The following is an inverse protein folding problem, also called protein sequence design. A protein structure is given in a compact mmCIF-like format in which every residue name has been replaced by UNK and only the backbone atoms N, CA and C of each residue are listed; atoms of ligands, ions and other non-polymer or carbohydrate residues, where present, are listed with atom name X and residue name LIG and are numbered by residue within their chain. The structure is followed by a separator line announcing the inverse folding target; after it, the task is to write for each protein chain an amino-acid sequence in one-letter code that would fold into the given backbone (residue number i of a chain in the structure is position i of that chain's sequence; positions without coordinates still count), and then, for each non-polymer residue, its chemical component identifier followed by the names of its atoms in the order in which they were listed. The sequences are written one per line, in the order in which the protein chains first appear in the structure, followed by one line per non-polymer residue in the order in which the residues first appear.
data_IF_836337589741
#
_entry.id   IF_836337589741
#
_cell.length_a   1.000
_cell.length_b   1.000
_cell.length_c   1.000
_cell.angle_alpha   90.00
_cell.angle_beta   90.00
_cell.angle_gamma   90.00
#
_symmetry.space_group_name_H-M   'P 1'
#
loop_
_entity.id
_entity.type
_entity.pdbx_description
1 polymer ?
2 polymer ?
3 non-polymer ?
4 water ?
#
# COMPACT_ATOMS: atom_id res chain seq x y z
N UNK A 33 -25.91 -10.17 -15.48
CA UNK A 33 -25.64 -9.12 -14.44
C UNK A 33 -24.13 -8.91 -14.17
N UNK A 34 -23.80 -7.90 -13.39
CA UNK A 34 -22.41 -7.54 -13.09
C UNK A 34 -21.89 -8.20 -11.82
N UNK A 35 -20.62 -8.61 -11.85
CA UNK A 35 -19.98 -9.17 -10.64
C UNK A 35 -18.67 -8.44 -10.45
N UNK A 36 -18.41 -7.94 -9.23
CA UNK A 36 -17.16 -7.23 -8.93
C UNK A 36 -16.36 -7.99 -7.91
N UNK A 37 -15.09 -8.29 -8.17
CA UNK A 37 -14.23 -8.93 -7.17
C UNK A 37 -12.98 -8.10 -7.02
N UNK A 38 -12.69 -7.62 -5.81
CA UNK A 38 -11.55 -6.72 -5.58
C UNK A 38 -10.62 -7.33 -4.57
N UNK A 39 -9.33 -7.45 -4.93
CA UNK A 39 -8.29 -7.78 -3.94
C UNK A 39 -7.72 -6.45 -3.53
N UNK A 40 -7.82 -6.13 -2.25
CA UNK A 40 -7.37 -4.83 -1.75
C UNK A 40 -6.36 -5.02 -0.59
N UNK A 41 -5.19 -4.41 -0.70
CA UNK A 41 -4.14 -4.56 0.31
C UNK A 41 -3.74 -3.22 0.88
N UNK A 42 -3.83 -3.08 2.21
CA UNK A 42 -3.35 -1.89 2.92
C UNK A 42 -1.91 -2.13 3.39
N UNK A 43 -1.00 -1.30 2.90
CA UNK A 43 0.41 -1.42 3.25
C UNK A 43 0.77 -0.37 4.29
N UNK A 44 1.50 -0.78 5.32
CA UNK A 44 2.11 0.13 6.29
C UNK A 44 3.59 -0.24 6.38
N UNK A 45 4.49 0.75 6.42
CA UNK A 45 5.91 0.48 6.43
C UNK A 45 6.49 1.47 7.44
N UNK A 46 7.63 1.08 8.05
CA UNK A 46 8.47 2.04 8.77
C UNK A 46 9.88 1.81 8.24
N UNK A 47 10.42 2.87 7.66
CA UNK A 47 11.77 2.86 7.12
C UNK A 47 12.69 3.78 7.94
N UNK A 48 13.89 3.27 8.25
CA UNK A 48 14.87 4.03 9.05
C UNK A 48 15.51 5.13 8.22
N UNK A 49 16.13 6.07 8.92
CA UNK A 49 16.80 7.20 8.24
C UNK A 49 17.91 6.75 7.27
N UNK A 50 18.46 5.55 7.49
CA UNK A 50 19.47 5.00 6.56
C UNK A 50 18.86 4.17 5.43
N UNK A 51 17.52 4.12 5.36
CA UNK A 51 16.86 3.35 4.29
C UNK A 51 16.50 1.93 4.64
N UNK A 52 16.99 1.43 5.79
CA UNK A 52 16.67 0.09 6.27
C UNK A 52 15.20 -0.09 6.56
N UNK A 53 14.63 -1.20 6.13
CA UNK A 53 13.26 -1.52 6.48
C UNK A 53 13.15 -2.03 7.91
N UNK A 54 12.45 -1.29 8.77
CA UNK A 54 12.20 -1.73 10.13
C UNK A 54 10.94 -2.60 10.24
N UNK A 55 9.84 -2.17 9.62
CA UNK A 55 8.55 -2.86 9.75
C UNK A 55 7.87 -2.82 8.40
N UNK A 56 7.20 -3.93 8.07
CA UNK A 56 6.30 -3.97 6.90
C UNK A 56 5.02 -4.68 7.35
N UNK A 57 3.86 -4.17 7.01
CA UNK A 57 2.60 -4.86 7.34
C UNK A 57 1.72 -4.73 6.10
N UNK A 58 1.08 -5.84 5.72
CA UNK A 58 0.08 -5.84 4.65
C UNK A 58 -1.17 -6.46 5.27
N UNK A 59 -2.27 -5.74 5.22
CA UNK A 59 -3.61 -6.25 5.60
C UNK A 59 -4.41 -6.37 4.33
N UNK A 60 -4.77 -7.59 3.93
CA UNK A 60 -5.42 -7.79 2.62
C UNK A 60 -6.84 -8.32 2.81
N UNK A 61 -7.66 -8.03 1.82
CA UNK A 61 -9.04 -8.54 1.76
C UNK A 61 -9.39 -8.83 0.33
N UNK A 62 -10.29 -9.80 0.14
CA UNK A 62 -10.94 -10.05 -1.14
C UNK A 62 -12.42 -9.77 -0.89
N UNK A 63 -12.93 -8.81 -1.63
CA UNK A 63 -14.31 -8.29 -1.48
C UNK A 63 -15.07 -8.58 -2.75
N UNK A 64 -16.30 -9.02 -2.58
CA UNK A 64 -17.15 -9.35 -3.70
C UNK A 64 -18.39 -8.42 -3.66
N UNK A 65 -18.89 -8.04 -4.83
CA UNK A 65 -20.23 -7.44 -4.96
C UNK A 65 -20.93 -8.15 -6.13
N UNK A 66 -22.10 -8.74 -5.89
CA UNK A 66 -22.82 -9.43 -6.96
C UNK A 66 -24.28 -9.53 -6.63
N UNK A 67 -25.11 -9.73 -7.65
CA UNK A 67 -26.56 -9.84 -7.49
C UNK A 67 -27.06 -10.96 -8.40
N UNK A 68 -26.68 -12.19 -8.07
CA UNK A 68 -26.83 -13.28 -9.02
C UNK A 68 -28.20 -13.94 -8.85
N UNK A 69 -28.69 -14.62 -9.91
CA UNK A 69 -29.97 -15.33 -9.76
C UNK A 69 -29.85 -16.40 -8.70
N UNK A 70 -30.99 -16.84 -8.16
CA UNK A 70 -31.06 -17.90 -7.17
C UNK A 70 -30.35 -19.16 -7.72
N UNK A 71 -29.80 -19.96 -6.82
CA UNK A 71 -29.03 -21.16 -7.20
C UNK A 71 -27.51 -20.96 -7.35
N UNK A 72 -27.12 -19.73 -7.71
CA UNK A 72 -25.76 -19.44 -8.19
C UNK A 72 -24.63 -19.82 -7.24
N UNK A 73 -23.62 -20.45 -7.82
CA UNK A 73 -22.42 -20.83 -7.10
C UNK A 73 -21.18 -20.25 -7.79
N UNK A 74 -20.28 -19.69 -7.00
CA UNK A 74 -19.14 -18.98 -7.50
C UNK A 74 -17.90 -19.71 -7.01
N UNK A 75 -16.92 -19.86 -7.90
CA UNK A 75 -15.60 -20.42 -7.55
C UNK A 75 -14.55 -19.35 -7.85
N UNK A 76 -13.70 -19.08 -6.86
CA UNK A 76 -12.62 -18.13 -7.06
C UNK A 76 -11.30 -18.89 -6.92
N UNK A 77 -10.39 -18.80 -7.91
CA UNK A 77 -9.06 -19.47 -7.85
C UNK A 77 -8.02 -18.42 -7.60
N UNK A 78 -7.16 -18.67 -6.62
CA UNK A 78 -6.09 -17.76 -6.26
C UNK A 78 -4.80 -18.29 -6.86
N UNK A 79 -3.73 -17.48 -6.78
CA UNK A 79 -2.36 -17.91 -7.11
C UNK A 79 -2.15 -19.35 -6.68
N UNK A 80 -1.77 -20.20 -7.64
CA UNK A 80 -1.66 -21.64 -7.36
C UNK A 80 -0.57 -21.96 -6.33
N UNK A 81 0.52 -21.23 -6.46
CA UNK A 81 1.67 -21.20 -5.52
C UNK A 81 1.38 -21.28 -4.01
N UNK A 82 0.51 -20.39 -3.57
CA UNK A 82 0.82 -19.61 -2.40
C UNK A 82 0.80 -20.35 -1.09
N UNK A 83 1.73 -20.02 -0.19
CA UNK A 83 1.78 -20.68 1.10
C UNK A 83 1.24 -19.76 2.17
N UNK A 84 0.85 -20.40 3.26
CA UNK A 84 0.21 -19.74 4.36
C UNK A 84 0.99 -20.11 5.64
N UNK A 85 1.37 -19.11 6.42
CA UNK A 85 2.03 -19.37 7.69
C UNK A 85 3.53 -19.63 7.52
N UNK A 86 4.12 -20.09 8.63
CA UNK A 86 5.58 -20.33 8.73
C UNK A 86 5.70 -21.78 9.19
N UNK A 87 5.77 -22.68 8.23
CA UNK A 87 5.83 -24.08 8.52
C UNK A 87 7.09 -24.41 9.30
N UNK A 88 6.91 -25.06 10.46
CA UNK A 88 8.10 -25.52 11.22
C UNK A 88 8.85 -26.62 10.49
N UNK A 89 8.13 -27.45 9.74
CA UNK A 89 8.79 -28.51 8.98
C UNK A 89 9.43 -28.03 7.70
N UNK A 90 8.72 -27.25 6.89
CA UNK A 90 9.23 -26.89 5.60
C UNK A 90 9.94 -25.57 5.57
N UNK A 91 9.76 -24.73 6.61
CA UNK A 91 10.32 -23.38 6.57
C UNK A 91 9.60 -22.50 5.55
N UNK A 92 10.11 -21.31 5.34
CA UNK A 92 9.48 -20.41 4.38
C UNK A 92 10.51 -19.64 3.63
N UNK A 93 10.24 -19.51 2.35
CA UNK A 93 11.31 -19.21 1.40
C UNK A 93 10.85 -18.09 0.51
N UNK A 94 11.44 -17.99 -0.66
CA UNK A 94 11.01 -16.96 -1.56
C UNK A 94 9.79 -17.56 -2.26
N UNK A 95 8.85 -16.74 -2.71
CA UNK A 95 7.60 -17.27 -3.27
C UNK A 95 6.49 -16.40 -2.74
N UNK A 96 5.27 -16.64 -3.18
CA UNK A 96 4.14 -15.83 -2.74
C UNK A 96 3.60 -16.47 -1.48
N UNK A 97 3.43 -15.67 -0.43
CA UNK A 97 3.04 -16.28 0.82
C UNK A 97 2.31 -15.21 1.63
N UNK A 98 1.47 -15.63 2.58
CA UNK A 98 0.95 -14.74 3.58
C UNK A 98 1.20 -15.38 4.95
N UNK A 99 1.21 -14.58 6.00
CA UNK A 99 1.47 -15.11 7.34
C UNK A 99 0.24 -15.74 7.95
N UNK A 100 -0.94 -15.23 7.58
CA UNK A 100 -2.21 -15.83 8.04
C UNK A 100 -3.33 -15.51 7.11
N UNK A 101 -4.37 -16.35 7.16
CA UNK A 101 -5.54 -16.19 6.29
C UNK A 101 -6.77 -16.53 7.11
N UNK A 102 -7.91 -15.95 6.72
CA UNK A 102 -9.20 -16.24 7.33
C UNK A 102 -10.27 -16.06 6.28
N UNK A 103 -11.43 -16.72 6.46
CA UNK A 103 -12.44 -16.79 5.39
C UNK A 103 -13.79 -16.52 5.94
N UNK A 104 -14.67 -16.01 5.10
CA UNK A 104 -16.06 -15.81 5.51
C UNK A 104 -16.67 -17.16 5.84
N UNK A 105 -17.53 -17.20 6.85
CA UNK A 105 -18.10 -18.47 7.28
C UNK A 105 -18.86 -19.25 6.16
N UNK A 106 -19.31 -18.56 5.13
CA UNK A 106 -20.03 -19.19 4.01
C UNK A 106 -19.12 -19.84 2.95
N UNK A 107 -17.81 -19.64 3.09
CA UNK A 107 -16.88 -20.17 2.11
C UNK A 107 -16.54 -21.64 2.36
N UNK A 108 -16.72 -22.45 1.32
CA UNK A 108 -16.27 -23.83 1.35
C UNK A 108 -14.81 -23.97 0.89
N UNK A 109 -14.00 -24.67 1.70
CA UNK A 109 -12.58 -24.80 1.48
C UNK A 109 -12.12 -26.20 1.03
N UNK A 110 -13.05 -27.02 0.56
CA UNK A 110 -12.73 -28.40 0.10
C UNK A 110 -11.65 -28.48 -0.96
N UNK A 111 -11.55 -27.43 -1.79
CA UNK A 111 -10.54 -27.40 -2.85
C UNK A 111 -9.41 -26.40 -2.58
N UNK A 112 -9.34 -25.88 -1.35
CA UNK A 112 -8.33 -24.88 -1.05
C UNK A 112 -6.93 -25.48 -0.93
N UNK A 113 -6.77 -26.60 -0.24
CA UNK A 113 -5.39 -27.08 -0.02
C UNK A 113 -4.77 -27.55 -1.32
N UNK A 114 -5.58 -28.21 -2.16
CA UNK A 114 -5.04 -28.81 -3.39
C UNK A 114 -4.95 -27.82 -4.53
N UNK A 115 -5.88 -26.89 -4.60
CA UNK A 115 -5.98 -26.06 -5.81
C UNK A 115 -6.11 -24.57 -5.53
N UNK A 116 -6.10 -24.14 -4.27
CA UNK A 116 -6.27 -22.72 -3.93
C UNK A 116 -7.59 -22.15 -4.51
N UNK A 117 -8.64 -22.98 -4.49
CA UNK A 117 -9.95 -22.54 -4.99
C UNK A 117 -10.85 -22.37 -3.80
N UNK A 118 -11.65 -21.31 -3.84
CA UNK A 118 -12.69 -21.05 -2.84
C UNK A 118 -14.03 -21.25 -3.55
N UNK A 119 -15.03 -21.72 -2.78
CA UNK A 119 -16.41 -21.88 -3.30
C UNK A 119 -17.41 -21.25 -2.35
N UNK A 120 -18.40 -20.56 -2.91
CA UNK A 120 -19.46 -19.96 -2.08
C UNK A 120 -20.72 -19.65 -2.89
N UNK A 121 -21.85 -19.53 -2.18
CA UNK A 121 -23.09 -19.06 -2.79
C UNK A 121 -23.27 -17.67 -2.19
N UNK A 122 -22.97 -16.62 -2.96
CA UNK A 122 -22.91 -15.28 -2.41
C UNK A 122 -24.31 -14.73 -2.09
N UNK A 123 -24.37 -13.75 -1.20
CA UNK A 123 -25.62 -13.06 -0.93
C UNK A 123 -25.79 -12.01 -2.03
N UNK A 124 -26.85 -11.23 -1.92
CA UNK A 124 -27.05 -10.12 -2.81
C UNK A 124 -26.30 -8.92 -2.28
N UNK A 125 -25.36 -8.37 -3.04
CA UNK A 125 -24.63 -7.21 -2.55
C UNK A 125 -23.19 -7.54 -2.18
N UNK A 126 -22.70 -6.90 -1.11
CA UNK A 126 -21.29 -6.99 -0.72
C UNK A 126 -20.98 -8.09 0.27
N UNK A 127 -19.83 -8.74 0.07
CA UNK A 127 -19.34 -9.75 1.00
C UNK A 127 -17.83 -9.68 1.02
N UNK A 128 -17.23 -9.73 2.19
CA UNK A 128 -15.75 -9.96 2.29
C UNK A 128 -15.50 -11.45 2.38
N UNK A 129 -14.85 -11.99 1.36
CA UNK A 129 -14.66 -13.43 1.20
C UNK A 129 -13.47 -14.00 2.02
N UNK A 130 -12.39 -13.24 2.08
CA UNK A 130 -11.12 -13.68 2.66
C UNK A 130 -10.34 -12.47 3.18
N UNK A 131 -9.61 -12.69 4.27
CA UNK A 131 -8.72 -11.66 4.81
C UNK A 131 -7.40 -12.33 4.96
N UNK A 132 -6.33 -11.55 4.90
CA UNK A 132 -5.01 -12.16 5.12
C UNK A 132 -4.07 -11.08 5.60
N UNK A 133 -2.93 -11.52 6.14
CA UNK A 133 -1.95 -10.57 6.68
C UNK A 133 -0.56 -11.07 6.30
N UNK A 134 0.38 -10.13 6.11
CA UNK A 134 1.78 -10.45 5.86
C UNK A 134 2.64 -9.42 6.63
N UNK A 135 3.62 -9.92 7.41
CA UNK A 135 4.66 -9.06 8.08
C UNK A 135 6.12 -9.28 7.66
N UNK A 136 6.36 -10.21 6.74
CA UNK A 136 7.69 -10.55 6.17
C UNK A 136 8.06 -9.62 5.01
N UNK A 137 9.26 -9.75 4.47
CA UNK A 137 9.63 -9.06 3.24
C UNK A 137 8.61 -9.35 2.13
N UNK A 138 8.35 -8.33 1.31
CA UNK A 138 7.52 -8.50 0.14
C UNK A 138 8.31 -9.19 -0.95
N UNK A 139 7.59 -9.82 -1.89
CA UNK A 139 8.27 -10.48 -3.00
C UNK A 139 8.85 -9.54 -4.06
N UNK A 140 8.52 -8.25 -4.00
CA UNK A 140 9.10 -7.28 -4.93
C UNK A 140 9.63 -6.13 -4.08
N UNK A 141 10.49 -5.27 -4.66
CA UNK A 141 10.96 -4.12 -3.89
C UNK A 141 9.83 -3.22 -3.37
N UNK A 142 10.04 -2.55 -2.24
CA UNK A 142 9.10 -1.53 -1.78
C UNK A 142 8.89 -0.48 -2.85
N UNK A 143 7.67 0.06 -2.93
CA UNK A 143 7.36 0.96 -4.05
C UNK A 143 8.09 2.30 -4.03
N UNK A 144 8.50 2.78 -2.87
CA UNK A 144 9.13 4.11 -2.77
C UNK A 144 10.34 4.13 -1.88
N UNK A 145 11.35 4.90 -2.35
CA UNK A 145 12.54 5.15 -1.55
C UNK A 145 12.69 6.68 -1.50
N UNK A 146 12.98 7.21 -0.31
CA UNK A 146 13.22 8.64 -0.15
C UNK A 146 14.67 8.93 0.19
N UNK A 147 15.20 9.98 -0.44
CA UNK A 147 16.57 10.48 -0.21
C UNK A 147 16.50 11.94 0.23
N UNK A 148 16.39 12.18 1.55
CA UNK A 148 16.32 13.57 2.05
C UNK A 148 17.72 14.20 2.28
N UNK A 149 17.84 15.51 2.07
CA UNK A 149 19.06 16.21 2.45
C UNK A 149 18.66 17.50 3.15
N UNK A 150 19.07 17.63 4.40
CA UNK A 150 18.63 18.73 5.27
C UNK A 150 19.84 19.53 5.76
N UNK A 151 19.80 20.84 5.53
CA UNK A 151 20.83 21.76 6.04
C UNK A 151 20.14 22.80 6.91
N UNK A 152 20.65 22.93 8.13
CA UNK A 152 20.00 23.67 9.19
C UNK A 152 20.97 24.65 9.85
N UNK A 153 20.75 25.95 9.60
CA UNK A 153 21.55 27.02 10.21
C UNK A 153 20.89 27.50 11.52
N UNK A 154 21.52 27.12 12.64
CA UNK A 154 20.85 27.13 13.96
C UNK A 154 20.31 28.44 14.58
N UNK A 155 20.94 29.61 14.40
CA UNK A 155 22.03 29.91 13.45
C UNK A 155 21.63 31.20 12.75
N UNK A 156 20.81 31.07 11.72
CA UNK A 156 20.19 32.23 11.07
C UNK A 156 18.68 31.93 10.93
N UNK A 157 18.33 30.73 11.37
CA UNK A 157 16.98 30.19 11.25
C UNK A 157 16.70 29.51 9.93
N UNK A 158 17.69 29.47 9.05
CA UNK A 158 17.51 28.95 7.69
C UNK A 158 17.46 27.43 7.69
N UNK A 159 16.38 26.85 7.15
CA UNK A 159 16.28 25.43 6.99
C UNK A 159 16.09 25.09 5.52
N UNK A 160 17.00 24.27 4.99
CA UNK A 160 16.86 23.83 3.62
C UNK A 160 16.56 22.33 3.60
N UNK A 161 15.47 21.96 2.93
CA UNK A 161 15.10 20.54 2.89
C UNK A 161 15.02 20.15 1.44
N UNK A 162 15.88 19.22 1.04
CA UNK A 162 15.81 18.68 -0.30
C UNK A 162 15.29 17.27 -0.21
N UNK A 163 14.24 16.95 -0.99
CA UNK A 163 13.67 15.60 -0.96
C UNK A 163 13.69 15.03 -2.38
N UNK A 164 14.24 13.82 -2.51
CA UNK A 164 14.15 13.08 -3.77
C UNK A 164 13.38 11.79 -3.53
N UNK A 165 12.32 11.57 -4.31
CA UNK A 165 11.53 10.37 -4.14
C UNK A 165 11.73 9.52 -5.37
N UNK A 166 12.08 8.24 -5.17
CA UNK A 166 12.24 7.35 -6.32
C UNK A 166 11.15 6.29 -6.25
N UNK A 167 10.46 6.06 -7.37
CA UNK A 167 9.42 5.03 -7.43
C UNK A 167 10.09 3.76 -7.95
N UNK A 168 10.03 2.70 -7.16
CA UNK A 168 10.65 1.45 -7.53
C UNK A 168 9.68 0.36 -8.05
N UNK A 169 8.52 0.79 -8.52
CA UNK A 169 7.58 -0.12 -9.16
C UNK A 169 8.18 -0.46 -10.52
N UNK A 170 7.69 -1.54 -11.13
CA UNK A 170 7.96 -1.79 -12.57
C UNK A 170 7.67 -0.54 -13.41
N UNK A 171 8.42 -0.35 -14.49
CA UNK A 171 8.42 0.93 -15.20
C UNK A 171 7.10 1.24 -15.91
N UNK A 172 6.34 0.18 -16.21
CA UNK A 172 5.02 0.30 -16.79
C UNK A 172 3.97 0.78 -15.77
N UNK A 173 4.25 0.60 -14.48
CA UNK A 173 3.19 0.72 -13.49
C UNK A 173 3.11 2.08 -12.78
N UNK A 174 1.89 2.44 -12.40
CA UNK A 174 1.54 3.77 -11.98
C UNK A 174 1.26 3.79 -10.49
N UNK A 175 1.60 4.91 -9.87
CA UNK A 175 1.13 5.24 -8.52
C UNK A 175 0.26 6.48 -8.58
N UNK A 176 -0.91 6.40 -7.95
CA UNK A 176 -1.89 7.46 -8.01
C UNK A 176 -2.01 8.19 -6.69
N UNK A 177 -2.29 9.48 -6.79
CA UNK A 177 -2.61 10.30 -5.60
C UNK A 177 -1.47 10.25 -4.61
N UNK A 178 -0.23 10.28 -5.10
CA UNK A 178 0.87 10.20 -4.15
C UNK A 178 1.02 11.53 -3.42
N UNK A 179 1.09 11.49 -2.09
CA UNK A 179 1.28 12.70 -1.26
C UNK A 179 2.27 12.36 -0.17
N UNK A 180 3.19 13.29 0.07
CA UNK A 180 4.16 13.17 1.14
C UNK A 180 3.84 14.24 2.19
N UNK A 181 3.71 13.83 3.46
CA UNK A 181 3.42 14.71 4.55
C UNK A 181 4.70 14.76 5.39
N UNK A 182 5.18 15.96 5.72
CA UNK A 182 6.41 16.10 6.47
C UNK A 182 6.23 17.09 7.65
N UNK A 183 6.09 16.58 8.87
CA UNK A 183 5.96 17.50 10.02
C UNK A 183 7.18 18.38 10.14
N UNK A 184 7.00 19.63 10.52
CA UNK A 184 8.18 20.53 10.57
C UNK A 184 8.25 21.19 11.95
N UNK A 185 9.42 21.77 12.31
CA UNK A 185 9.59 22.48 13.60
C UNK A 185 8.50 23.55 13.78
N UNK A 186 8.16 23.85 15.04
CA UNK A 186 7.09 24.83 15.32
C UNK A 186 7.38 26.23 14.73
N UNK A 187 6.36 26.84 14.13
CA UNK A 187 6.44 28.21 13.57
C UNK A 187 7.19 28.37 12.25
N UNK A 188 7.52 27.26 11.62
CA UNK A 188 8.20 27.35 10.32
C UNK A 188 7.33 27.99 9.21
N UNK A 189 7.97 28.84 8.43
CA UNK A 189 7.35 29.40 7.24
C UNK A 189 8.16 29.11 5.97
N UNK A 190 7.46 29.11 4.84
CA UNK A 190 8.11 28.84 3.58
C UNK A 190 8.68 30.12 2.96
N UNK A 191 9.95 30.07 2.55
CA UNK A 191 10.60 31.15 1.82
C UNK A 191 10.56 30.93 0.30
N UNK A 192 10.87 29.70 -0.13
CA UNK A 192 10.71 29.36 -1.54
C UNK A 192 10.61 27.85 -1.69
N UNK A 193 10.13 27.44 -2.85
CA UNK A 193 10.24 26.03 -3.22
C UNK A 193 10.52 25.94 -4.71
N UNK A 194 11.23 24.88 -5.10
CA UNK A 194 11.52 24.54 -6.50
C UNK A 194 11.09 23.08 -6.64
N UNK A 195 10.10 22.79 -7.46
CA UNK A 195 9.67 21.39 -7.63
C UNK A 195 10.09 20.90 -9.01
N UNK A 196 10.43 19.61 -9.11
CA UNK A 196 11.20 19.16 -10.26
C UNK A 196 10.38 19.03 -11.53
N UNK A 197 9.06 19.02 -11.43
CA UNK A 197 8.20 19.00 -12.59
C UNK A 197 6.95 19.81 -12.29
N UNK A 198 6.35 20.43 -13.33
CA UNK A 198 5.28 21.41 -13.08
C UNK A 198 3.90 20.94 -12.61
N UNK A 199 3.59 19.63 -12.72
CA UNK A 199 2.33 19.08 -12.22
C UNK A 199 2.33 18.95 -10.69
N UNK A 200 3.51 19.03 -10.08
CA UNK A 200 3.63 18.87 -8.61
C UNK A 200 3.10 20.10 -7.89
N UNK A 201 2.54 19.89 -6.68
CA UNK A 201 2.09 21.00 -5.82
C UNK A 201 2.71 20.80 -4.43
N UNK A 202 3.06 21.89 -3.75
CA UNK A 202 3.45 21.73 -2.35
C UNK A 202 3.05 22.96 -1.57
N UNK A 203 2.56 22.75 -0.36
CA UNK A 203 2.28 23.88 0.54
C UNK A 203 2.54 23.48 1.99
N UNK A 204 2.73 24.47 2.86
CA UNK A 204 2.71 24.21 4.29
C UNK A 204 1.31 24.47 4.78
N UNK A 205 0.84 23.59 5.63
CA UNK A 205 -0.45 23.76 6.32
C UNK A 205 -0.39 22.94 7.58
N UNK A 206 -0.93 23.52 8.66
CA UNK A 206 -1.04 22.86 9.97
C UNK A 206 0.29 22.31 10.47
N UNK A 207 1.37 23.05 10.22
CA UNK A 207 2.68 22.72 10.75
C UNK A 207 3.46 21.66 9.99
N UNK A 208 2.99 21.33 8.79
CA UNK A 208 3.61 20.29 7.98
C UNK A 208 3.65 20.70 6.52
N UNK A 209 4.63 20.17 5.83
CA UNK A 209 4.67 20.26 4.38
C UNK A 209 3.77 19.17 3.81
N UNK A 210 2.97 19.52 2.80
CA UNK A 210 2.19 18.58 2.05
C UNK A 210 2.67 18.74 0.61
N UNK A 211 3.24 17.68 0.05
CA UNK A 211 3.79 17.65 -1.29
C UNK A 211 3.04 16.63 -2.15
N UNK A 212 2.34 17.10 -3.17
CA UNK A 212 1.50 16.23 -3.98
C UNK A 212 2.17 15.97 -5.32
N UNK A 213 2.17 14.69 -5.75
CA UNK A 213 2.90 14.27 -6.95
C UNK A 213 1.99 13.45 -7.81
N UNK A 214 1.13 14.13 -8.60
CA UNK A 214 0.05 13.39 -9.23
C UNK A 214 0.56 12.49 -10.37
N UNK A 215 1.74 12.77 -10.92
CA UNK A 215 2.30 11.91 -11.99
C UNK A 215 3.48 11.04 -11.53
N UNK A 216 3.23 9.77 -11.26
CA UNK A 216 4.32 8.92 -10.73
C UNK A 216 4.29 7.54 -11.36
N UNK A 217 5.39 7.12 -11.95
CA UNK A 217 5.45 5.80 -12.62
C UNK A 217 6.67 5.07 -12.14
N UNK A 218 6.69 3.74 -12.30
CA UNK A 218 7.88 2.98 -11.98
C UNK A 218 9.11 3.63 -12.62
N UNK A 219 10.18 3.78 -11.87
CA UNK A 219 11.38 4.45 -12.40
C UNK A 219 11.41 5.96 -12.24
N UNK A 220 10.28 6.61 -11.92
CA UNK A 220 10.26 8.08 -11.75
C UNK A 220 11.15 8.52 -10.61
N UNK A 221 11.74 9.69 -10.77
CA UNK A 221 12.56 10.30 -9.71
C UNK A 221 12.14 11.74 -9.68
N UNK A 222 11.53 12.14 -8.57
CA UNK A 222 10.91 13.47 -8.43
C UNK A 222 11.53 14.14 -7.24
N UNK A 223 11.73 15.45 -7.32
CA UNK A 223 12.45 16.09 -6.24
C UNK A 223 11.89 17.47 -5.92
N UNK A 224 12.12 17.91 -4.69
CA UNK A 224 11.63 19.24 -4.31
C UNK A 224 12.68 19.82 -3.41
N UNK A 225 12.93 21.13 -3.57
CA UNK A 225 13.85 21.84 -2.68
C UNK A 225 13.06 22.93 -1.98
N UNK A 226 13.06 22.88 -0.66
CA UNK A 226 12.24 23.76 0.16
C UNK A 226 13.16 24.60 1.05
N UNK A 227 13.01 25.90 0.95
CA UNK A 227 13.76 26.87 1.79
C UNK A 227 12.76 27.39 2.81
N UNK A 228 13.06 27.19 4.07
CA UNK A 228 12.17 27.59 5.15
C UNK A 228 12.90 28.44 6.19
N UNK A 229 12.13 29.08 7.07
CA UNK A 229 12.68 29.85 8.18
C UNK A 229 12.10 29.25 9.44
N UNK A 230 12.97 28.88 10.39
CA UNK A 230 12.52 28.32 11.67
C UNK A 230 12.74 29.41 12.71
N UNK A 231 11.66 29.82 13.41
CA UNK A 231 11.84 30.93 14.38
C UNK A 231 12.56 30.45 15.64
N UNK A 232 13.18 31.38 16.37
CA UNK A 232 13.77 31.06 17.70
C UNK A 232 12.66 30.76 18.70
N UNK A 233 12.99 30.10 19.82
CA UNK A 233 11.89 29.70 20.73
C UNK A 233 11.14 30.91 21.32
N UNK A 234 9.88 30.71 21.77
CA UNK A 234 9.32 31.82 22.54
C UNK A 234 10.03 31.89 23.89
N UNK A 235 10.06 33.07 24.50
CA UNK A 235 9.50 34.25 23.93
C UNK A 235 9.21 35.29 24.99
N UNK A 248 14.77 20.02 14.73
CA UNK A 248 13.66 19.12 15.11
C UNK A 248 12.55 19.85 15.91
N UNK A 249 11.29 19.39 15.86
CA UNK A 249 10.88 18.13 15.23
C UNK A 249 10.56 18.10 13.73
N UNK A 250 11.57 17.74 12.92
CA UNK A 250 11.42 17.45 11.50
C UNK A 250 11.18 15.95 11.24
N UNK A 251 10.19 15.61 10.42
CA UNK A 251 9.91 14.20 10.20
C UNK A 251 9.11 13.54 11.31
N UNK A 252 8.81 12.23 11.16
CA UNK A 252 9.16 11.49 9.91
C UNK A 252 8.25 11.83 8.72
N UNK A 253 8.69 11.52 7.50
CA UNK A 253 7.85 11.71 6.30
C UNK A 253 6.82 10.57 6.30
N UNK A 254 5.61 10.87 5.89
CA UNK A 254 4.63 9.82 5.75
C UNK A 254 4.07 9.99 4.33
N UNK A 255 4.11 8.91 3.57
CA UNK A 255 3.56 8.87 2.22
C UNK A 255 2.21 8.21 2.23
N UNK A 256 1.32 8.72 1.38
CA UNK A 256 0.08 8.04 1.13
C UNK A 256 -0.06 7.95 -0.38
N UNK A 257 -0.71 6.89 -0.83
CA UNK A 257 -0.83 6.62 -2.27
C UNK A 257 -1.73 5.43 -2.58
N UNK A 258 -2.11 5.31 -3.86
CA UNK A 258 -2.77 4.08 -4.35
C UNK A 258 -1.94 3.44 -5.49
N UNK A 259 -1.93 2.12 -5.52
CA UNK A 259 -1.20 1.35 -6.55
C UNK A 259 -2.18 0.50 -7.34
N UNK A 260 -2.72 1.02 -8.45
CA UNK A 260 -3.66 0.22 -9.22
C UNK A 260 -3.01 -1.02 -9.88
N UNK A 261 -3.76 -2.10 -10.08
CA UNK A 261 -3.28 -3.30 -10.79
C UNK A 261 -2.03 -3.81 -10.07
N UNK A 262 -2.12 -3.89 -8.76
CA UNK A 262 -0.96 -4.27 -7.97
C UNK A 262 -1.40 -4.90 -6.65
N UNK A 263 -0.68 -5.93 -6.22
CA UNK A 263 -0.70 -6.40 -4.85
C UNK A 263 0.70 -6.45 -4.28
N UNK A 264 0.84 -5.93 -3.07
CA UNK A 264 2.10 -5.96 -2.31
C UNK A 264 2.52 -7.38 -1.98
N UNK A 265 1.56 -8.26 -1.62
CA UNK A 265 1.90 -9.64 -1.27
C UNK A 265 2.24 -10.54 -2.49
N UNK A 266 1.81 -10.10 -3.67
CA UNK A 266 1.95 -10.91 -4.89
C UNK A 266 0.72 -11.78 -5.13
N UNK A 267 -0.17 -11.86 -4.14
CA UNK A 267 -1.40 -12.66 -4.29
C UNK A 267 -2.24 -12.12 -5.42
N UNK A 268 -2.85 -13.04 -6.17
CA UNK A 268 -3.77 -12.63 -7.24
C UNK A 268 -4.98 -13.58 -7.29
N UNK A 269 -6.09 -13.01 -7.75
CA UNK A 269 -7.16 -13.87 -8.24
C UNK A 269 -6.82 -14.32 -9.66
N UNK A 270 -6.76 -15.64 -9.89
CA UNK A 270 -6.48 -16.24 -11.22
C UNK A 270 -7.75 -16.39 -12.03
N UNK A 271 -8.83 -16.74 -11.34
CA UNK A 271 -10.14 -16.86 -12.03
C UNK A 271 -11.31 -16.62 -11.14
N UNK A 272 -12.40 -16.28 -11.80
CA UNK A 272 -13.68 -16.09 -11.18
C UNK A 272 -14.68 -16.76 -12.10
N UNK A 273 -15.31 -17.81 -11.61
CA UNK A 273 -16.20 -18.63 -12.42
C UNK A 273 -17.52 -18.87 -11.73
N UNK A 274 -18.60 -18.71 -12.50
CA UNK A 274 -19.94 -18.75 -12.01
C UNK A 274 -20.61 -19.93 -12.66
N UNK A 275 -21.42 -20.63 -11.90
CA UNK A 275 -22.30 -21.66 -12.48
C UNK A 275 -23.73 -21.23 -12.17
N UNK A 276 -24.58 -21.22 -13.21
CA UNK A 276 -26.01 -20.90 -13.07
C UNK A 276 -26.86 -22.14 -13.33
N UNK A 284 -23.25 -12.47 -17.71
CA UNK A 284 -22.58 -11.97 -16.48
C UNK A 284 -21.22 -11.33 -16.79
N UNK A 285 -21.15 -10.01 -16.60
CA UNK A 285 -19.92 -9.28 -16.87
C UNK A 285 -19.12 -9.21 -15.57
N UNK A 286 -17.81 -9.45 -15.65
CA UNK A 286 -16.99 -9.52 -14.46
C UNK A 286 -15.96 -8.40 -14.44
N UNK A 287 -15.76 -7.84 -13.25
CA UNK A 287 -14.62 -6.95 -13.01
C UNK A 287 -13.77 -7.57 -11.91
N UNK A 288 -12.50 -7.88 -12.22
CA UNK A 288 -11.60 -8.39 -11.21
C UNK A 288 -10.48 -7.37 -11.07
N UNK A 289 -10.27 -6.83 -9.87
CA UNK A 289 -9.35 -5.68 -9.73
C UNK A 289 -8.46 -5.99 -8.56
N UNK A 290 -7.19 -5.52 -8.65
CA UNK A 290 -6.21 -5.66 -7.59
C UNK A 290 -5.65 -4.29 -7.28
N UNK A 291 -5.68 -3.93 -6.00
CA UNK A 291 -5.23 -2.58 -5.59
C UNK A 291 -4.46 -2.66 -4.26
N UNK A 292 -3.34 -1.91 -4.16
CA UNK A 292 -2.68 -1.68 -2.89
C UNK A 292 -2.77 -0.19 -2.58
N UNK A 293 -2.79 0.16 -1.29
CA UNK A 293 -2.83 1.57 -0.91
C UNK A 293 -2.15 1.70 0.45
N UNK A 294 -1.69 2.90 0.75
CA UNK A 294 -1.14 3.22 2.05
C UNK A 294 -1.55 4.61 2.49
N UNK A 295 -1.72 4.74 3.81
CA UNK A 295 -1.77 6.09 4.39
C UNK A 295 -0.74 6.19 5.50
N UNK A 296 0.13 5.19 5.59
CA UNK A 296 1.14 5.04 6.68
C UNK A 296 2.43 4.44 6.19
N UNK A 297 3.04 5.08 5.21
CA UNK A 297 4.27 4.59 4.68
C UNK A 297 5.27 5.58 5.23
N UNK A 298 5.86 5.20 6.36
CA UNK A 298 6.60 6.17 7.17
C UNK A 298 8.12 6.05 6.95
N UNK A 299 8.79 7.19 6.77
CA UNK A 299 10.22 7.15 6.44
C UNK A 299 10.90 8.18 7.36
N UNK A 300 11.77 7.70 8.24
CA UNK A 300 12.46 8.66 9.12
C UNK A 300 13.43 9.53 8.33
N UNK A 301 13.59 10.77 8.79
CA UNK A 301 14.57 11.67 8.18
C UNK A 301 15.85 11.66 9.05
N UNK B 1 -8.97 -26.56 10.72
CA UNK B 1 -7.63 -26.00 10.34
C UNK B 1 -7.66 -24.50 10.08
N UNK B 2 -8.83 -23.99 9.68
CA UNK B 2 -8.94 -22.64 9.15
C UNK B 2 -9.72 -21.70 10.05
N UNK B 3 -9.37 -20.42 10.04
CA UNK B 3 -10.09 -19.40 10.82
C UNK B 3 -11.18 -18.77 9.97
N UNK B 4 -12.36 -18.59 10.56
CA UNK B 4 -13.52 -18.00 9.85
C UNK B 4 -14.00 -16.73 10.54
N UNK B 5 -14.64 -15.85 9.78
CA UNK B 5 -15.29 -14.69 10.38
C UNK B 5 -16.69 -14.59 9.82
N UNK B 6 -17.54 -13.85 10.52
CA UNK B 6 -18.92 -13.63 10.11
C UNK B 6 -19.14 -12.35 9.32
N UNK B 7 -18.22 -11.41 9.48
CA UNK B 7 -18.30 -10.17 8.69
C UNK B 7 -16.92 -9.59 8.45
#
# INVERSE_FOLDING_TARGET
GAMDPEFQQSKVAPSSAASRPVLSSRSDQSQKNEVFLDVVERLSVLIASNGSLLKVDVQGEIRLKSFLPSGSEMRIGLTEEFSVGKSELRGYGPGIRVDEVSFHSSVNLDEFESHRILRLQPPQGELTVMRYQLSDDLPSPLPFRLFPSVQWDRGSGRLQVYLKLRCDLLSKSQALNVRLHLPLPRGVVSLSQELSSPEQKAELAEGALRWDLPRVQGGSQLSGLFQMDVPGPPGPPSHGLSTSASPLGLGPASLSFELPRHTCSGLQVRFLRLAFRPSGNANPHKWVRHLSHSDAYVIRI
TYKFFEQ
#
